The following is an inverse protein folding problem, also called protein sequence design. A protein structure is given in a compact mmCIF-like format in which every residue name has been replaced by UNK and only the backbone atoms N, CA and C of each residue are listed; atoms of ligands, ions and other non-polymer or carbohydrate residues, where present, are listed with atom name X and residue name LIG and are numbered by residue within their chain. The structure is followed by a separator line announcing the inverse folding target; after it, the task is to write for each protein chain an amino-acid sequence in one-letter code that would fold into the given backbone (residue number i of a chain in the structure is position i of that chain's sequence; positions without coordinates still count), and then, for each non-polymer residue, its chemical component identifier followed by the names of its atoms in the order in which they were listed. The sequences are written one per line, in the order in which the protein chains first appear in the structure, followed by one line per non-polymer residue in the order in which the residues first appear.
data_IF_655577039276
#
_entry.id   IF_655577039276
#
_cell.length_a   1.000
_cell.length_b   1.000
_cell.length_c   1.000
_cell.angle_alpha   90.00
_cell.angle_beta   90.00
_cell.angle_gamma   90.00
#
_symmetry.space_group_name_H-M   'P 1'
#
loop_
_entity.id
_entity.type
_entity.pdbx_description
1 polymer ?
#
# COMPACT_ATOMS: atom_id res chain seq x y z
N UNK A 1 12.98 56.19 -52.36
CA UNK A 1 11.23 55.58 -51.15
C UNK A 1 11.11 54.16 -51.58
N UNK A 2 11.85 53.33 -50.69
CA UNK A 2 11.74 52.98 -49.21
C UNK A 2 10.08 52.24 -49.21
N UNK A 3 9.90 51.33 -49.06
CA UNK A 3 9.22 50.21 -48.29
C UNK A 3 8.56 49.05 -49.20
N UNK A 4 9.81 48.25 -50.20
CA UNK A 4 8.95 47.44 -51.06
C UNK A 4 10.28 46.01 -50.49
N UNK A 5 11.12 46.14 -49.85
CA UNK A 5 12.33 44.79 -49.29
C UNK A 5 12.37 44.06 -48.17
N UNK A 6 11.19 44.91 -47.69
CA UNK A 6 11.12 44.44 -45.93
C UNK A 6 10.24 43.36 -45.91
N UNK A 7 9.20 42.73 -46.94
CA UNK A 7 8.42 42.05 -46.69
C UNK A 7 8.86 40.26 -47.63
N UNK A 8 9.95 40.27 -47.70
CA UNK A 8 10.38 38.81 -47.83
C UNK A 8 11.49 38.19 -47.03
N UNK A 9 11.63 38.87 -45.74
CA UNK A 9 13.19 38.59 -44.72
C UNK A 9 12.43 38.32 -43.92
N UNK A 10 10.82 38.12 -43.18
CA UNK A 10 10.76 37.78 -42.47
C UNK A 10 9.67 36.70 -41.86
N UNK A 11 9.29 35.90 -43.28
CA UNK A 11 8.67 34.34 -43.64
C UNK A 11 9.86 33.01 -43.61
N UNK A 12 11.32 33.41 -43.08
CA UNK A 12 11.79 31.95 -43.36
C UNK A 12 12.30 32.40 -41.38
N UNK A 13 12.03 32.43 -40.23
CA UNK A 13 12.41 32.38 -39.13
C UNK A 13 11.24 31.92 -38.38
N UNK A 14 10.17 31.14 -39.26
CA UNK A 14 9.34 30.34 -38.55
C UNK A 14 9.07 29.16 -38.75
N UNK A 15 10.73 28.78 -39.12
CA UNK A 15 10.93 26.83 -38.89
C UNK A 15 10.15 27.34 -37.56
N UNK A 16 9.04 26.13 -37.58
CA UNK A 16 8.33 25.99 -36.52
C UNK A 16 9.23 24.73 -35.91
N UNK A 17 9.64 25.01 -34.87
CA UNK A 17 10.44 24.00 -33.83
C UNK A 17 9.05 23.08 -33.47
N UNK A 18 8.13 22.61 -33.90
CA UNK A 18 7.15 21.34 -33.30
C UNK A 18 8.41 20.64 -32.47
N UNK A 19 9.08 21.06 -31.49
CA UNK A 19 9.31 20.40 -30.44
C UNK A 19 8.55 19.67 -30.18
N UNK A 20 8.37 17.74 -30.98
CA UNK A 20 7.16 16.66 -30.13
C UNK A 20 8.20 16.99 -29.52
N UNK A 21 7.73 17.05 -27.98
CA UNK A 21 8.10 16.57 -26.99
C UNK A 21 7.34 14.87 -26.73
N UNK A 22 8.38 13.96 -27.78
CA UNK A 22 8.56 12.78 -27.40
C UNK A 22 8.42 12.91 -25.97
N UNK A 23 7.12 11.98 -25.43
CA UNK A 23 7.05 11.71 -24.10
C UNK A 23 8.24 10.38 -23.88
N UNK A 24 9.41 11.17 -23.22
CA UNK A 24 10.76 10.46 -23.70
C UNK A 24 10.77 9.62 -22.29
N UNK A 25 10.67 8.76 -21.67
CA UNK A 25 10.44 7.66 -20.90
C UNK A 25 8.97 7.29 -20.01
N UNK A 26 9.53 5.99 -19.75
CA UNK A 26 8.20 5.17 -18.96
C UNK A 26 7.66 6.31 -17.95
N UNK A 27 6.33 6.65 -17.94
CA UNK A 27 5.82 7.39 -16.29
C UNK A 27 5.60 6.36 -15.00
N UNK A 28 6.83 6.04 -14.80
CA UNK A 28 6.10 5.60 -13.90
C UNK A 28 5.82 6.16 -12.44
N UNK A 29 5.13 5.49 -11.86
CA UNK A 29 4.60 5.98 -10.49
C UNK A 29 4.83 4.64 -9.55
N UNK A 30 5.41 5.11 -8.21
CA UNK A 30 6.73 6.47 -7.99
C UNK A 30 7.05 6.63 -8.74
N UNK A 31 7.80 7.62 -9.58
CA UNK A 31 8.92 7.86 -10.46
C UNK A 31 10.47 7.31 -9.24
N UNK A 32 11.01 6.07 -9.87
CA UNK A 32 11.68 5.73 -9.45
C UNK A 32 13.43 6.65 -9.39
N UNK A 33 14.17 6.34 -8.35
CA UNK A 33 15.20 6.95 -8.00
C UNK A 33 16.20 7.24 -8.94
N UNK A 34 16.84 5.63 -9.78
CA UNK A 34 17.33 5.82 -10.95
C UNK A 34 16.63 5.60 -12.00
N UNK A 35 16.14 5.45 -13.13
CA UNK A 35 16.22 5.11 -14.68
C UNK A 35 16.99 5.32 -15.66
N UNK A 36 17.24 4.41 -16.70
CA UNK A 36 17.90 4.22 -17.69
C UNK A 36 17.47 3.72 -18.96
N UNK A 37 16.97 3.92 -19.84
CA UNK A 37 16.23 3.22 -20.72
C UNK A 37 17.08 2.65 -21.95
N UNK A 38 16.80 1.34 -22.13
CA UNK A 38 17.42 0.14 -23.23
C UNK A 38 17.05 0.92 -24.55
N UNK A 39 17.79 0.16 -25.57
CA UNK A 39 17.36 0.10 -27.05
C UNK A 39 16.04 -1.11 -26.87
N UNK A 40 16.52 -1.92 -25.98
CA UNK A 40 15.55 -3.45 -26.75
C UNK A 40 14.19 -3.69 -25.62
N UNK A 41 13.25 -3.98 -25.95
CA UNK A 41 12.10 -4.46 -25.28
C UNK A 41 12.43 -5.94 -24.78
N UNK A 42 11.97 -6.28 -23.57
CA UNK A 42 11.11 -7.75 -23.37
C UNK A 42 10.48 -8.45 -23.91
N UNK A 43 9.97 -9.44 -24.86
CA UNK A 43 8.64 -9.82 -25.42
C UNK A 43 8.33 -10.76 -24.48
N UNK A 44 6.81 -10.67 -24.13
CA UNK A 44 6.40 -11.90 -22.93
C UNK A 44 6.00 -13.12 -24.00
N UNK A 45 6.43 -14.23 -23.43
CA UNK A 45 5.90 -15.73 -24.38
C UNK A 45 6.41 -16.68 -23.50
N UNK A 46 6.90 -17.98 -24.22
CA UNK A 46 7.57 -18.89 -23.18
C UNK A 46 8.91 -18.40 -22.27
N UNK A 47 8.92 -17.96 -21.05
CA UNK A 47 10.07 -17.92 -20.16
C UNK A 47 10.42 -18.84 -19.38
N UNK A 48 11.59 -19.01 -19.17
CA UNK A 48 12.09 -19.59 -17.77
C UNK A 48 12.27 -18.71 -16.39
N UNK A 49 11.49 -19.51 -15.76
CA UNK A 49 11.00 -18.63 -14.05
C UNK A 49 12.60 -19.02 -12.97
N UNK A 50 13.04 -18.35 -12.89
CA UNK A 50 14.17 -18.94 -11.76
C UNK A 50 14.27 -17.58 -10.43
N UNK A 51 13.72 -18.07 -9.29
CA UNK A 51 13.37 -17.21 -8.00
C UNK A 51 13.13 -17.65 -6.86
N UNK A 52 13.95 -17.29 -5.93
CA UNK A 52 14.23 -17.86 -4.29
C UNK A 52 12.70 -17.66 -3.34
N UNK A 53 11.92 -17.07 -4.03
CA UNK A 53 10.71 -15.58 -3.23
C UNK A 53 9.80 -15.55 -4.22
N UNK A 54 8.26 -15.68 -3.88
CA UNK A 54 6.85 -15.19 -4.74
C UNK A 54 6.83 -16.07 -5.88
N UNK A 55 7.12 -17.07 -5.79
CA UNK A 55 7.09 -17.70 -7.19
C UNK A 55 5.70 -18.43 -7.94
N UNK A 56 4.36 -18.34 -6.77
CA UNK A 56 3.48 -18.21 -7.28
C UNK A 56 2.66 -17.15 -7.69
N UNK A 57 3.52 -16.01 -7.53
CA UNK A 57 2.90 -14.57 -7.71
C UNK A 57 3.49 -14.15 -8.85
N UNK A 58 5.12 -14.54 -9.20
CA UNK A 58 5.66 -14.61 -10.28
C UNK A 58 4.88 -15.65 -11.49
N UNK A 59 4.78 -16.51 -10.92
CA UNK A 59 3.91 -17.43 -12.12
C UNK A 59 2.15 -17.09 -12.56
N UNK A 60 1.85 -16.39 -11.68
CA UNK A 60 0.01 -15.49 -11.89
C UNK A 60 0.87 -14.41 -12.98
N UNK A 61 1.63 -13.44 -12.46
CA UNK A 61 1.98 -12.55 -13.28
C UNK A 61 2.27 -12.61 -14.63
N UNK A 62 3.05 -14.03 -14.77
CA UNK A 62 3.00 -14.26 -16.10
C UNK A 62 1.87 -14.83 -16.95
N UNK A 63 1.19 -15.62 -16.24
CA UNK A 63 0.30 -16.25 -16.82
C UNK A 63 -1.05 -15.21 -17.02
N UNK A 64 -1.33 -14.08 -16.52
CA UNK A 64 -2.53 -12.65 -16.24
C UNK A 64 -1.75 -12.38 -17.79
N UNK A 65 -0.36 -12.23 -17.83
CA UNK A 65 0.02 -11.42 -19.06
C UNK A 65 0.38 -12.41 -20.61
N UNK A 66 -0.23 -13.46 -20.70
CA UNK A 66 -0.33 -14.30 -21.52
C UNK A 66 1.52 -15.29 -21.77
N UNK A 67 2.13 -15.36 -20.88
CA UNK A 67 3.24 -16.16 -20.90
C UNK A 67 3.12 -17.08 -20.11
N UNK A 68 4.00 -17.94 -20.38
CA UNK A 68 3.92 -19.25 -19.63
C UNK A 68 5.59 -19.59 -19.30
N UNK A 69 5.33 -20.43 -18.28
CA UNK A 69 6.94 -20.92 -17.71
C UNK A 69 7.10 -22.24 -18.11
N UNK A 70 8.17 -22.32 -18.71
CA UNK A 70 9.32 -23.49 -19.33
C UNK A 70 10.62 -23.58 -18.63
N UNK A 71 11.05 -24.49 -18.51
CA UNK A 71 12.39 -25.01 -18.42
C UNK A 71 13.22 -24.81 -19.32
N UNK A 72 12.83 -24.78 -20.59
CA UNK A 72 13.38 -24.91 -21.61
C UNK A 72 13.69 -23.83 -22.78
N UNK A 73 12.87 -22.60 -22.18
CA UNK A 73 13.10 -21.46 -22.89
C UNK A 73 13.75 -21.03 -22.98
N UNK A 74 14.08 -19.80 -24.52
CA UNK A 74 15.50 -19.14 -24.14
C UNK A 74 15.40 -17.64 -23.25
N UNK A 75 13.91 -17.05 -23.16
CA UNK A 75 14.03 -15.75 -22.43
C UNK A 75 13.86 -16.11 -21.12
N UNK A 76 14.36 -15.09 -20.27
CA UNK A 76 14.24 -15.80 -18.47
C UNK A 76 13.95 -14.36 -17.64
N UNK A 77 13.45 -14.89 -16.87
CA UNK A 77 13.00 -14.05 -15.83
C UNK A 77 14.12 -14.18 -14.50
N UNK A 78 14.56 -13.52 -13.65
CA UNK A 78 15.67 -14.11 -13.05
C UNK A 78 15.83 -13.02 -11.74
N UNK A 79 15.36 -13.76 -10.58
CA UNK A 79 15.05 -13.02 -9.17
C UNK A 79 16.34 -13.77 -8.05
N UNK A 80 17.26 -12.69 -7.90
CA UNK A 80 18.19 -13.02 -6.46
C UNK A 80 18.29 -12.01 -5.56
N UNK A 81 18.48 -13.01 -4.66
CA UNK A 81 19.07 -12.20 -3.35
C UNK A 81 20.37 -11.97 -3.13
N UNK A 82 20.64 -10.82 -3.18
CA UNK A 82 21.96 -9.98 -2.67
C UNK A 82 22.00 -9.85 -1.45
N UNK A 83 23.08 -9.94 -0.86
CA UNK A 83 23.69 -8.73 0.86
C UNK A 83 23.35 -7.42 0.99
N UNK A 84 23.41 -6.77 -0.20
CA UNK A 84 23.47 -5.39 -0.24
C UNK A 84 23.07 -4.84 -1.55
N UNK A 85 22.45 -3.81 -1.97
CA UNK A 85 22.39 -2.84 -3.19
C UNK A 85 23.38 -2.00 -2.84
N UNK A 86 24.30 -2.29 -4.24
CA UNK A 86 25.03 -0.31 -4.20
C UNK A 86 24.28 0.45 -4.58
N UNK A 87 24.82 1.83 -4.16
CA UNK A 87 24.24 2.96 -4.20
C UNK A 87 22.98 3.34 -3.96
N UNK A 88 22.19 2.17 -2.89
CA UNK A 88 21.13 2.23 -2.25
C UNK A 88 21.30 3.03 -0.28
N UNK A 89 21.54 4.21 -0.15
CA UNK A 89 21.75 4.88 0.99
C UNK A 89 20.45 4.65 2.33
N UNK A 90 19.18 4.15 2.31
CA UNK A 90 18.61 3.80 3.10
C UNK A 90 17.29 2.79 2.39
N UNK A 91 16.68 2.39 3.25
CA UNK A 91 15.60 1.71 3.44
C UNK A 91 15.44 0.45 2.34
N UNK A 92 17.30 -0.38 1.93
CA UNK A 92 17.35 -0.97 1.57
C UNK A 92 16.59 -2.31 1.52
N UNK A 93 15.77 -3.07 2.59
CA UNK A 93 14.62 -4.16 2.66
C UNK A 93 13.43 -3.51 1.84
N UNK A 94 13.20 -2.73 1.30
CA UNK A 94 12.26 -2.12 0.06
C UNK A 94 12.72 -2.13 -1.43
N UNK A 95 14.30 -1.65 -1.13
CA UNK A 95 15.03 -1.69 -2.49
C UNK A 95 15.34 -2.47 -3.60
N UNK A 96 15.51 -2.28 -4.75
CA UNK A 96 15.47 -3.30 -5.98
C UNK A 96 16.24 -2.63 -6.95
N UNK A 97 17.04 -4.00 -7.82
CA UNK A 97 17.59 -3.38 -9.20
C UNK A 97 16.52 -3.98 -9.68
N UNK A 98 16.35 -3.56 -10.90
CA UNK A 98 15.48 -4.55 -12.35
C UNK A 98 16.22 -3.50 -13.46
N UNK A 99 16.64 -4.71 -14.44
CA UNK A 99 16.88 -5.03 -15.50
C UNK A 99 16.28 -5.61 -16.13
N UNK A 100 15.36 -4.76 -17.47
CA UNK A 100 14.59 -5.46 -18.94
C UNK A 100 15.31 -5.20 -20.06
N UNK A 101 15.76 -6.22 -20.39
CA UNK A 101 17.06 -6.76 -21.86
C UNK A 101 15.94 -7.46 -22.58
N UNK A 102 16.09 -7.69 -23.97
CA UNK A 102 15.54 -8.08 -25.05
C UNK A 102 15.12 -9.89 -24.62
N UNK A 103 16.15 -10.25 -23.99
CA UNK A 103 16.14 -11.95 -23.90
C UNK A 103 15.85 -12.35 -22.44
N UNK A 104 16.18 -11.44 -21.20
CA UNK A 104 16.47 -11.34 -19.53
C UNK A 104 15.40 -10.17 -19.14
N UNK A 105 15.10 -10.22 -18.22
CA UNK A 105 14.36 -10.12 -16.78
C UNK A 105 14.76 -10.17 -15.40
N UNK A 106 15.93 -9.32 -14.87
CA UNK A 106 16.35 -9.26 -14.00
C UNK A 106 16.02 -8.80 -12.67
N UNK A 107 15.75 -8.78 -11.46
CA UNK A 107 15.36 -8.68 -10.23
C UNK A 107 16.59 -8.75 -9.03
N UNK A 108 17.39 -8.11 -8.65
CA UNK A 108 17.64 -8.01 -7.41
C UNK A 108 17.46 -7.47 -6.30
N UNK A 109 17.19 -8.06 -4.69
CA UNK A 109 17.06 -7.19 -3.98
C UNK A 109 17.66 -8.04 -2.74
N UNK A 110 17.36 -7.20 -1.25
CA UNK A 110 17.93 -8.13 0.04
C UNK A 110 16.70 -8.81 0.43
N UNK A 111 15.65 -8.65 0.40
CA UNK A 111 14.14 -8.98 0.99
C UNK A 111 13.54 -9.53 -0.27
N UNK A 112 12.45 -9.98 0.16
CA UNK A 112 10.90 -10.33 -0.78
C UNK A 112 9.79 -8.91 -0.59
N UNK A 113 10.05 -8.13 0.27
CA UNK A 113 9.87 -6.74 -0.15
C UNK A 113 10.12 -5.93 -1.24
N UNK A 114 11.32 -5.69 -1.65
CA UNK A 114 11.87 -5.19 -2.57
C UNK A 114 11.38 -6.31 -3.95
N UNK A 115 11.73 -7.18 -4.23
CA UNK A 115 11.21 -8.45 -4.98
C UNK A 115 9.96 -8.00 -5.49
N UNK A 116 8.70 -7.78 -4.80
CA UNK A 116 7.71 -7.29 -4.36
C UNK A 116 7.37 -6.14 -5.45
N UNK A 117 8.37 -4.94 -5.42
CA UNK A 117 8.23 -3.69 -5.28
C UNK A 117 8.62 -4.04 -6.80
N UNK A 118 9.84 -4.66 -7.15
CA UNK A 118 10.06 -4.78 -8.39
C UNK A 118 8.92 -5.38 -9.40
N UNK A 119 8.04 -6.14 -9.21
CA UNK A 119 7.40 -6.77 -9.89
C UNK A 119 5.84 -5.27 -10.02
N UNK A 120 5.79 -4.18 -8.89
CA UNK A 120 4.86 -3.38 -9.15
C UNK A 120 5.49 -2.25 -10.33
N UNK A 121 6.57 -2.14 -10.69
CA UNK A 121 7.33 -1.49 -11.15
C UNK A 121 7.74 -1.94 -12.70
N UNK A 122 7.76 -3.50 -13.03
CA UNK A 122 7.56 -4.02 -14.02
C UNK A 122 6.19 -4.11 -14.59
N UNK A 123 4.90 -4.39 -13.59
CA UNK A 123 4.03 -4.02 -14.47
C UNK A 123 3.82 -2.71 -14.69
N UNK A 124 3.98 -2.11 -14.62
CA UNK A 124 4.04 -0.25 -15.24
C UNK A 124 4.66 -0.77 -16.86
N UNK A 125 6.12 -1.23 -16.58
CA UNK A 125 7.09 -0.94 -17.92
C UNK A 125 6.01 -1.87 -18.95
N UNK A 126 4.97 -2.34 -18.72
CA UNK A 126 4.28 -3.56 -19.23
C UNK A 126 3.62 -2.17 -20.81
N UNK A 127 3.64 -3.00 -22.07
CA UNK A 127 2.63 -2.17 -23.26
C UNK A 127 2.31 -3.29 -24.18
N UNK A 128 1.46 -3.04 -24.94
CA UNK A 128 0.61 -4.79 -25.80
C UNK A 128 1.11 -3.94 -27.27
N UNK A 129 2.15 -4.95 -27.69
CA UNK A 129 2.32 -4.87 -29.47
C UNK A 129 1.75 -5.86 -30.10
N UNK A 130 0.11 -5.79 -30.17
CA UNK A 130 -0.29 -6.60 -31.18
C UNK A 130 -1.11 -7.35 -30.49
N UNK A 131 -0.81 -8.83 -30.39
CA UNK A 131 -1.58 -9.43 -29.24
C UNK A 131 -0.63 -10.26 -28.11
N UNK A 132 1.06 -9.36 -27.95
CA UNK A 132 2.15 -9.98 -26.92
C UNK A 132 2.41 -8.68 -26.15
N UNK A 133 2.40 -9.30 -25.19
CA UNK A 133 3.06 -8.49 -23.74
C UNK A 133 4.18 -8.39 -24.08
N UNK A 134 4.81 -6.65 -24.14
CA UNK A 134 5.67 -6.23 -23.90
C UNK A 134 6.31 -5.63 -22.63
N UNK A 135 7.62 -5.61 -22.57
CA UNK A 135 7.94 -4.23 -21.36
C UNK A 135 9.22 -3.83 -21.62
N UNK A 136 8.90 -2.79 -21.79
CA UNK A 136 9.80 -1.52 -22.35
C UNK A 136 11.18 -1.70 -21.63
N UNK A 137 12.38 -1.52 -22.37
CA UNK A 137 13.70 -1.93 -22.04
C UNK A 137 14.20 -1.04 -21.02
N UNK A 138 14.67 -1.38 -19.58
CA UNK A 138 15.71 -0.53 -19.07
C UNK A 138 16.53 -1.01 -18.00
N UNK A 139 16.92 0.02 -17.13
CA UNK A 139 17.92 -0.25 -15.83
C UNK A 139 17.19 0.28 -14.81
N UNK A 140 16.60 -0.03 -13.68
CA UNK A 140 16.17 0.61 -12.49
C UNK A 140 16.85 0.16 -11.38
N UNK A 141 17.24 1.20 -10.82
CA UNK A 141 18.08 1.61 -8.91
C UNK A 141 16.45 1.62 -8.39
N UNK A 142 15.63 1.36 -7.51
CA UNK A 142 15.14 1.67 -6.98
C UNK A 142 15.11 1.80 -5.39
N UNK A 143 14.30 2.67 -4.28
CA UNK A 143 14.49 2.38 -2.77
C UNK A 143 13.27 3.75 -2.44
N UNK A 144 12.86 3.67 -1.25
CA UNK A 144 12.16 4.37 -0.84
C UNK A 144 12.75 5.44 -0.08
N UNK A 145 12.17 6.98 -0.35
CA UNK A 145 12.61 8.09 0.86
C UNK A 145 12.19 7.56 1.94
N UNK A 146 11.05 7.10 2.14
CA UNK A 146 10.74 7.38 3.46
C UNK A 146 9.85 5.76 4.11
N UNK A 147 9.98 5.64 5.08
CA UNK A 147 9.31 3.89 5.57
C UNK A 147 8.21 3.56 5.63
N UNK A 148 7.29 5.05 5.76
CA UNK A 148 5.66 4.65 5.81
C UNK A 148 5.15 5.42 4.45
N UNK A 149 4.10 4.72 3.87
CA UNK A 149 3.62 5.54 2.59
C UNK A 149 2.31 4.58 3.24
N UNK A 150 1.54 5.62 3.82
CA UNK A 150 0.21 5.00 4.01
C UNK A 150 -1.16 5.54 3.48
N UNK A 151 -2.38 5.09 3.65
CA UNK A 151 -3.04 5.65 3.61
C UNK A 151 -4.09 5.07 4.53
N UNK A 152 -5.08 6.34 5.19
CA UNK A 152 -5.94 6.05 6.00
C UNK A 152 -7.33 5.74 5.37
N UNK A 153 -7.83 4.25 5.65
CA UNK A 153 -9.99 4.88 5.57
C UNK A 153 -10.42 5.01 6.73
N UNK A 154 -11.02 5.97 6.61
CA UNK A 154 -12.62 5.92 7.76
C UNK A 154 -13.41 5.12 7.44
N UNK A 155 -13.63 4.12 8.05
CA UNK A 155 -15.10 3.33 8.23
C UNK A 155 -16.08 3.49 9.41
N UNK A 156 -15.20 4.46 10.32
CA UNK A 156 -15.96 4.50 11.70
C UNK A 156 -17.06 5.64 11.13
N UNK A 157 -16.73 6.24 10.13
CA UNK A 157 -18.27 7.51 9.66
C UNK A 157 -19.01 6.27 8.84
N UNK A 158 -18.82 5.76 7.37
CA UNK A 158 -19.20 4.79 6.52
C UNK A 158 -18.56 3.38 6.59
N UNK A 159 -19.57 2.54 6.75
CA UNK A 159 -19.34 1.02 6.62
C UNK A 159 -18.80 0.90 5.00
N UNK A 160 -17.31 0.34 4.83
CA UNK A 160 -17.02 -0.04 3.83
C UNK A 160 -16.83 -2.07 3.84
N UNK A 161 -17.20 -2.15 2.67
CA UNK A 161 -17.21 -3.97 2.49
C UNK A 161 -15.95 -4.49 2.37
N UNK A 162 -15.63 -5.57 2.75
CA UNK A 162 -14.58 -6.56 3.03
C UNK A 162 -13.68 -6.35 1.20
N UNK A 163 -14.97 -6.62 0.39
CA UNK A 163 -14.53 -6.51 -0.95
C UNK A 163 -13.93 -5.58 -1.68
N UNK A 164 -14.43 -4.57 -1.04
CA UNK A 164 -14.24 -2.92 -1.44
C UNK A 164 -12.64 -2.61 -0.59
N UNK A 165 -12.69 -2.59 0.55
CA UNK A 165 -11.39 -2.53 1.35
C UNK A 165 -10.09 -3.67 0.20
N UNK A 166 -10.49 -4.82 0.27
CA UNK A 166 -9.18 -5.69 -0.42
C UNK A 166 -8.73 -4.64 -1.89
N UNK A 167 -9.89 -4.35 -2.61
CA UNK A 167 -9.47 -3.93 -4.01
C UNK A 167 -8.98 -2.49 -3.75
N UNK A 168 -9.05 -1.70 -2.93
CA UNK A 168 -8.55 -0.96 -2.67
C UNK A 168 -6.66 -0.97 -2.06
N UNK A 169 -6.78 -1.84 -1.40
CA UNK A 169 -5.45 -2.70 -0.71
C UNK A 169 -4.80 -3.17 -2.08
N UNK A 170 -5.43 -3.19 -2.81
CA UNK A 170 -4.64 -4.17 -4.40
C UNK A 170 -4.38 -2.85 -5.46
N UNK A 171 -5.37 -1.90 -5.37
CA UNK A 171 -4.69 -0.79 -6.17
C UNK A 171 -3.34 -0.08 -5.85
N UNK A 172 -3.52 0.37 -3.90
CA UNK A 172 -2.55 1.22 -3.54
C UNK A 172 -0.98 0.20 -3.47
N UNK A 173 -0.87 -1.14 -3.49
CA UNK A 173 0.24 -1.73 -3.74
C UNK A 173 0.63 -1.69 -4.77
N UNK A 174 -0.30 -1.71 -5.83
CA UNK A 174 0.67 -1.07 -7.29
C UNK A 174 1.26 0.13 -7.12
N UNK A 175 0.98 0.84 -6.50
CA UNK A 175 1.56 2.54 -5.96
C UNK A 175 2.73 2.57 -4.95
N UNK A 176 2.92 0.96 -4.77
CA UNK A 176 4.10 1.21 -3.46
C UNK A 176 3.52 1.62 -1.69
N UNK A 177 2.62 2.03 -1.65
CA UNK A 177 1.87 2.12 -0.46
C UNK A 177 2.20 1.13 0.19
N UNK A 178 2.70 1.43 1.27
CA UNK A 178 3.32 -0.11 2.33
C UNK A 178 2.26 0.05 3.54
N UNK A 179 1.65 0.95 4.29
CA UNK A 179 0.92 0.89 5.44
C UNK A 179 -0.86 1.34 5.01
N UNK A 180 -1.43 0.08 5.20
CA UNK A 180 -3.07 0.50 5.45
C UNK A 180 -3.46 1.08 6.62
N UNK A 181 -4.23 2.37 7.30
CA UNK A 181 -4.85 2.80 8.32
C UNK A 181 -5.66 2.27 8.31
N UNK A 182 -6.58 1.69 9.02
CA UNK A 182 -7.94 1.69 9.59
C UNK A 182 -8.77 2.25 10.73
N UNK A 183 -9.08 3.46 10.26
CA UNK A 183 -10.35 3.96 11.37
C UNK A 183 -11.15 3.41 11.86
N UNK A 184 -11.58 2.56 12.73
CA UNK A 184 -12.98 1.64 13.10
C UNK A 184 -13.66 1.98 13.85
N UNK A 185 -13.28 3.35 14.60
CA UNK A 185 -14.13 4.25 15.82
C UNK A 185 -14.57 5.30 15.74
N UNK A 186 -15.31 6.04 15.84
CA UNK A 186 -16.22 7.52 15.45
C UNK A 186 -17.54 7.41 16.26
N UNK A 187 -17.66 8.83 16.43
CA UNK A 187 -19.18 9.40 17.13
C UNK A 187 -19.83 8.54 16.76
N UNK A 188 -19.93 8.04 15.41
CA UNK A 188 -21.54 7.17 14.76
C UNK A 188 -21.31 5.65 15.02
N UNK A 189 -20.27 4.99 15.49
CA UNK A 189 -20.04 4.02 15.25
C UNK A 189 -19.02 3.52 16.05
N UNK A 190 -18.94 1.78 16.12
CA UNK A 190 -17.85 1.13 16.93
C UNK A 190 -17.76 -0.24 15.55
N UNK A 191 -16.57 -0.40 14.70
CA UNK A 191 -16.92 -0.78 13.53
C UNK A 191 -16.20 -2.68 13.97
N UNK A 192 -15.44 -3.02 14.99
CA UNK A 192 -14.85 -4.15 15.13
C UNK A 192 -15.40 -4.91 15.80
N UNK A 193 -16.20 -6.06 15.48
CA UNK A 193 -16.56 -6.94 16.64
C UNK A 193 -16.09 -7.18 17.67
N UNK A 194 -16.87 -6.78 18.76
CA UNK A 194 -16.55 -7.38 20.56
C UNK A 194 -17.29 -8.17 20.71
N UNK A 195 -16.78 -9.95 21.48
CA UNK A 195 -17.32 -11.10 21.90
C UNK A 195 -17.23 -10.65 23.20
N UNK A 196 -16.64 -10.08 24.31
CA UNK A 196 -16.42 -9.51 25.26
C UNK A 196 -17.75 -8.83 25.89
N UNK A 197 -17.97 -7.19 24.88
CA UNK A 197 -19.46 -6.65 25.29
C UNK A 197 -20.19 -6.63 23.37
N UNK A 198 -20.63 -7.52 23.41
CA UNK A 198 -21.88 -7.82 21.72
C UNK A 198 -22.27 -6.10 21.86
N UNK A 199 -23.55 -5.97 22.84
CA UNK A 199 -23.91 -4.29 23.21
C UNK A 199 -22.97 -3.61 22.24
N UNK A 200 -21.95 -3.61 22.32
CA UNK A 200 -20.93 -2.42 21.43
C UNK A 200 -21.55 -2.52 20.00
N UNK A 201 -21.81 -3.40 18.95
CA UNK A 201 -22.38 -3.63 18.10
C UNK A 201 -23.51 -3.60 17.74
N UNK A 202 -24.67 -3.64 18.94
CA UNK A 202 -25.52 -3.79 18.68
C UNK A 202 -26.30 -2.08 17.70
N UNK A 203 -26.88 -2.56 16.75
CA UNK A 203 -27.76 -1.56 15.97
C UNK A 203 -28.35 -0.84 16.90
N UNK A 204 -28.81 -0.75 18.31
CA UNK A 204 -29.49 0.72 18.55
C UNK A 204 -28.11 1.54 19.14
N UNK A 205 -26.95 1.38 19.22
CA UNK A 205 -25.94 2.19 19.71
C UNK A 205 -25.25 2.54 18.39
N UNK A 206 -25.26 2.59 16.71
CA UNK A 206 -24.63 2.99 16.28
C UNK A 206 -25.70 3.95 14.99
N UNK A 207 -25.44 5.23 14.97
CA UNK A 207 -25.94 6.24 14.26
C UNK A 207 -26.40 6.49 12.84
N UNK A 208 -25.01 5.66 12.48
CA UNK A 208 -24.96 5.68 10.62
C UNK A 208 -24.80 3.84 10.66
N UNK A 209 -25.70 3.27 9.25
CA UNK A 209 -25.84 2.12 8.85
C UNK A 209 -25.51 1.16 10.43
N UNK A 210 -26.49 0.92 11.29
CA UNK A 210 -26.82 0.03 11.98
C UNK A 210 -26.95 -1.26 11.63
N UNK A 211 -25.84 -2.12 12.16
CA UNK A 211 -25.81 -3.18 12.37
C UNK A 211 -24.63 -4.07 11.38
N UNK A 212 -23.71 -2.69 10.72
CA UNK A 212 -22.40 -2.76 10.34
C UNK A 212 -21.16 -3.06 10.98
N UNK A 213 -20.55 -4.20 10.80
CA UNK A 213 -19.28 -4.14 11.27
C UNK A 213 -18.64 -4.86 10.84
N UNK A 214 -17.49 -5.43 11.01
CA UNK A 214 -16.33 -6.22 10.60
C UNK A 214 -16.29 -7.20 12.04
N UNK A 215 -16.37 -8.61 11.49
CA UNK A 215 -16.31 -10.10 12.56
C UNK A 215 -15.10 -9.46 13.17
N UNK A 216 -14.29 -10.41 13.78
CA UNK A 216 -12.84 -10.45 14.39
C UNK A 216 -11.98 -11.33 13.33
N UNK A 217 -12.93 -12.20 12.51
CA UNK A 217 -12.53 -13.33 11.20
C UNK A 217 -12.06 -12.49 9.91
N UNK A 218 -13.32 -11.64 9.51
CA UNK A 218 -12.84 -10.42 8.76
C UNK A 218 -11.77 -9.62 9.31
N UNK A 219 -11.49 -9.15 10.60
CA UNK A 219 -10.15 -8.33 10.62
C UNK A 219 -8.91 -9.25 10.31
N UNK A 220 -8.53 -10.24 11.24
CA UNK A 220 -7.87 -11.03 10.80
C UNK A 220 -7.50 -11.47 9.34
N UNK A 221 -8.16 -11.41 8.40
CA UNK A 221 -8.31 -11.99 6.94
C UNK A 221 -7.78 -10.64 6.46
N UNK A 222 -8.44 -9.41 6.86
CA UNK A 222 -7.75 -8.28 6.34
C UNK A 222 -6.50 -8.12 6.37
N UNK A 223 -5.65 -7.95 8.06
CA UNK A 223 -4.14 -8.16 8.39
C UNK A 223 -3.54 -9.04 7.13
N UNK A 224 -4.27 -10.75 7.20
CA UNK A 224 -3.52 -11.13 6.22
C UNK A 224 -3.43 -10.59 4.63
N UNK A 225 -4.41 -10.53 4.44
CA UNK A 225 -4.51 -9.88 2.84
C UNK A 225 -3.47 -8.59 2.55
N UNK A 226 -3.52 -7.79 3.55
CA UNK A 226 -2.53 -6.71 3.86
C UNK A 226 -0.83 -7.64 3.73
N UNK A 227 -0.83 -8.30 4.67
CA UNK A 227 0.56 -8.67 4.66
C UNK A 227 0.94 -9.60 2.99
N UNK A 228 0.08 -10.12 2.23
CA UNK A 228 0.17 -10.60 0.93
C UNK A 228 0.38 -9.58 0.25
N UNK A 229 -0.21 -8.43 0.40
CA UNK A 229 0.33 -7.43 -0.38
C UNK A 229 1.46 -6.29 -0.06
N UNK A 230 2.33 -6.95 0.96
CA UNK A 230 3.62 -6.40 1.77
C UNK A 230 2.87 -4.77 2.29
N UNK A 231 1.93 -4.62 2.84
CA UNK A 231 1.15 -3.79 3.75
C UNK A 231 1.53 -3.70 5.32
N UNK A 232 1.88 -3.02 5.88
CA UNK A 232 1.48 -3.12 6.91
C UNK A 232 -0.16 -2.52 7.40
N UNK A 233 -1.19 -3.68 8.57
CA UNK A 233 -2.26 -2.78 8.74
C UNK A 233 -1.87 -2.30 10.07
N UNK A 234 -2.77 -0.98 10.23
CA UNK A 234 -2.21 -0.04 11.96
C UNK A 234 -3.78 0.04 11.98
N UNK A 235 -4.58 -0.62 12.84
CA UNK A 235 -6.11 -0.86 12.86
C UNK A 235 -6.05 0.87 13.96
N UNK A 236 -6.74 1.36 14.01
CA UNK A 236 -7.40 2.50 14.64
C UNK A 236 -8.64 2.48 15.76
N UNK A 237 -8.37 2.92 17.02
CA UNK A 237 -8.77 2.62 18.29
C UNK A 237 -9.36 3.70 18.61
N UNK A 238 -9.79 4.93 18.34
CA UNK A 238 -9.32 6.56 18.59
C UNK A 238 -10.03 6.89 20.51
N UNK A 239 -9.38 7.26 21.12
CA UNK A 239 -9.92 7.44 22.47
C UNK A 239 -9.15 8.70 22.90
N UNK A 240 -9.07 9.27 24.20
CA UNK A 240 -10.85 9.40 24.58
C UNK A 240 -12.17 9.72 23.62
N UNK A 241 -11.06 10.68 22.45
CA UNK A 241 -12.03 11.28 21.30
C UNK A 241 -13.19 10.51 20.75
N UNK A 242 -14.08 11.12 20.22
CA UNK A 242 -14.98 10.22 18.87
C UNK A 242 -15.71 9.30 19.62
N UNK A 243 -15.56 9.28 20.51
CA UNK A 243 -16.36 8.21 21.47
C UNK A 243 -17.89 7.86 21.72
N UNK A 244 -18.78 8.71 21.06
CA UNK A 244 -19.85 8.47 21.29
C UNK A 244 -20.73 7.67 21.25
N UNK A 245 -19.72 6.32 20.52
CA UNK A 245 -20.97 4.93 20.28
C UNK A 245 -20.51 4.01 21.55
N UNK A 246 -19.03 4.39 22.42
CA UNK A 246 -19.06 3.79 23.39
C UNK A 246 -19.80 4.27 24.62
N UNK A 247 -19.86 5.64 24.62
CA UNK A 247 -20.72 6.24 25.88
C UNK A 247 -22.83 5.50 25.36
N UNK A 248 -22.76 5.72 24.31
CA UNK A 248 -23.87 5.17 24.02
C UNK A 248 -23.83 3.46 24.37
N UNK A 249 -23.20 2.87 23.91
CA UNK A 249 -23.17 1.54 24.98
C UNK A 249 -22.72 1.44 26.24
N UNK A 250 -22.12 1.69 26.64
CA UNK A 250 -21.68 2.03 28.00
C UNK A 250 -22.75 2.89 29.09
N UNK A 251 -23.02 4.11 29.06
CA UNK A 251 -23.29 4.84 29.62
C UNK A 251 -21.97 5.66 30.53
N UNK A 252 -20.49 5.56 30.19
CA UNK A 252 -19.89 5.93 30.86
C UNK A 252 -18.48 6.60 29.62
N UNK A 253 -17.96 7.77 30.34
CA UNK A 253 -17.09 8.13 29.22
C UNK A 253 -15.80 7.60 29.67
N UNK A 254 -14.97 7.21 28.32
CA UNK A 254 -13.99 6.76 28.24
C UNK A 254 -12.68 7.16 29.34
N UNK A 255 -13.04 8.90 29.57
CA UNK A 255 -11.84 8.52 30.80
C UNK A 255 -12.36 8.47 32.10
N UNK A 256 -13.53 8.20 32.53
CA UNK A 256 -13.99 7.55 33.91
C UNK A 256 -13.00 6.60 34.57
N UNK A 257 -13.53 6.30 35.90
CA UNK A 257 -12.55 5.22 36.35
C UNK A 257 -13.64 3.74 35.82
N UNK A 258 -14.88 4.11 34.92
CA UNK A 258 -15.55 2.85 34.91
C UNK A 258 -14.99 2.88 33.44
N UNK A 259 -15.10 3.51 32.83
CA UNK A 259 -14.86 3.58 31.30
C UNK A 259 -13.51 3.26 30.87
N UNK A 260 -12.62 3.85 31.42
CA UNK A 260 -11.30 3.02 32.02
C UNK A 260 -11.10 1.58 31.70
N UNK A 261 -11.63 0.94 32.91
CA UNK A 261 -11.70 -0.23 32.82
C UNK A 261 -11.93 -1.25 31.71
N UNK A 262 -13.24 -0.46 31.04
CA UNK A 262 -13.97 -1.32 30.32
C UNK A 262 -13.29 -1.28 28.77
N UNK A 263 -12.64 0.11 29.03
CA UNK A 263 -11.67 0.28 27.71
C UNK A 263 -10.49 -0.62 27.52
N UNK A 264 -10.01 -0.77 28.81
CA UNK A 264 -8.85 -1.65 28.86
C UNK A 264 -9.30 -3.27 28.74
N UNK A 265 -10.46 -4.21 28.64
CA UNK A 265 -10.62 -5.05 28.07
C UNK A 265 -10.93 -5.18 26.88
N UNK A 266 -11.62 -4.10 26.10
CA UNK A 266 -11.69 -3.77 24.67
C UNK A 266 -10.00 -3.78 24.24
N UNK A 267 -9.07 -3.23 24.43
CA UNK A 267 -8.32 -3.08 24.01
C UNK A 267 -7.24 -4.52 23.95
N UNK A 268 -7.69 -5.63 25.43
CA UNK A 268 -6.88 -6.58 25.43
C UNK A 268 -7.57 -7.65 23.95
N UNK A 269 -9.31 -7.59 24.22
CA UNK A 269 -9.52 -8.40 22.43
C UNK A 269 -9.17 -7.90 21.28
N UNK A 270 -8.70 -6.41 21.43
CA UNK A 270 -8.23 -5.72 19.90
C UNK A 270 -6.61 -6.47 19.76
N UNK A 271 -6.00 -6.35 20.99
CA UNK A 271 -4.73 -7.02 20.77
C UNK A 271 -4.27 -8.24 20.92
N UNK A 272 -5.14 -9.15 20.78
CA UNK A 272 -5.33 -10.71 20.50
C UNK A 272 -5.80 -10.85 19.29
N UNK A 273 -7.22 -9.77 18.74
CA UNK A 273 -7.50 -9.76 17.32
C UNK A 273 -6.40 -9.53 16.51
N UNK A 274 -5.75 -8.68 16.72
CA UNK A 274 -4.78 -8.37 15.84
C UNK A 274 -3.19 -8.79 15.86
N UNK A 275 -2.96 -9.54 14.77
CA UNK A 275 -1.68 -9.58 14.57
C UNK A 275 -0.37 -8.47 13.64
N UNK A 276 -0.89 -8.02 14.50
CA UNK A 276 0.10 -6.33 13.72
C UNK A 276 0.90 -5.73 14.85
N UNK A 277 2.20 -5.35 14.31
CA UNK A 277 2.99 -4.07 15.45
C UNK A 277 2.47 -2.85 16.20
N UNK A 278 1.31 -2.29 15.70
CA UNK A 278 1.25 -0.89 15.64
C UNK A 278 -0.72 -1.55 16.15
N UNK A 279 -1.02 -0.73 17.78
CA UNK A 279 -2.32 0.42 17.38
C UNK A 279 -2.52 1.32 17.61
N UNK A 280 -3.06 2.21 16.39
CA UNK A 280 -3.33 3.09 16.71
C UNK A 280 -4.36 3.78 17.70
N UNK A 281 -4.44 4.68 18.72
CA UNK A 281 -5.28 5.08 19.84
C UNK A 281 -5.99 6.57 19.86
N UNK A 282 -5.94 6.99 18.69
CA UNK A 282 -5.73 8.34 18.01
C UNK A 282 -6.07 9.41 19.09
N UNK A 283 -6.54 10.19 20.09
CA UNK A 283 -6.45 11.08 20.63
C UNK A 283 -6.64 12.99 20.63
N UNK A 284 -7.22 12.57 18.67
CA UNK A 284 -7.76 13.39 18.48
C UNK A 284 -9.36 14.85 18.99
N UNK A 285 -9.29 15.48 19.02
CA UNK A 285 -10.27 16.59 19.07
C UNK A 285 -11.11 16.59 20.47
N UNK A 286 -10.57 16.07 21.59
CA UNK A 286 -11.00 16.16 22.61
C UNK A 286 -10.30 16.84 24.03
N UNK A 287 -10.68 16.67 24.90
CA UNK A 287 -10.57 17.84 25.78
C UNK A 287 -10.25 16.51 26.99
N UNK A 288 -8.93 16.51 27.65
CA UNK A 288 -9.09 15.56 28.52
C UNK A 288 -8.92 16.28 30.27
N UNK A 289 -9.97 15.19 30.75
CA UNK A 289 -10.26 15.32 31.78
C UNK A 289 -9.38 14.54 32.88
N UNK A 290 -9.05 13.59 32.20
CA UNK A 290 -7.83 12.68 32.96
C UNK A 290 -6.54 12.75 32.37
N UNK A 291 -6.09 13.49 33.12
CA UNK A 291 -4.43 13.96 32.77
C UNK A 291 -3.31 12.32 32.74
N UNK A 292 -4.02 11.46 33.00
CA UNK A 292 -3.28 9.89 33.45
C UNK A 292 -3.51 9.49 31.57
N UNK A 293 -4.76 9.54 31.28
CA UNK A 293 -5.90 8.78 30.69
C UNK A 293 -4.45 8.28 29.56
N UNK A 294 -3.61 8.98 27.94
CA UNK A 294 -3.25 8.75 27.38
C UNK A 294 -1.80 7.59 27.84
N UNK A 295 -1.05 8.03 28.98
CA UNK A 295 0.34 7.37 29.50
C UNK A 295 0.00 6.15 29.93
N UNK A 296 -1.30 5.86 30.65
CA UNK A 296 -1.96 4.57 31.17
C UNK A 296 -2.25 3.94 29.95
N UNK A 297 -3.12 4.13 28.76
CA UNK A 297 -3.57 3.11 27.75
C UNK A 297 -2.90 3.26 26.82
N UNK A 298 -1.60 3.46 26.55
CA UNK A 298 -0.01 3.30 26.24
C UNK A 298 0.60 1.94 26.46
N UNK A 299 0.73 2.67 28.26
CA UNK A 299 1.41 1.99 28.55
C UNK A 299 0.66 0.40 29.14
N UNK A 300 -1.07 -0.03 28.84
CA UNK A 300 -1.94 -1.09 29.05
C UNK A 300 -1.35 -1.88 27.24
N UNK A 301 -1.47 -1.08 26.32
CA UNK A 301 -1.79 -1.54 24.66
C UNK A 301 0.34 -2.23 24.74
N UNK A 302 0.90 -1.49 25.39
CA UNK A 302 2.28 -1.65 25.12
C UNK A 302 2.63 -2.89 25.98
N UNK A 303 1.74 -3.50 26.88
CA UNK A 303 2.05 -4.09 28.00
C UNK A 303 1.33 -5.63 27.31
N UNK A 304 0.38 -5.42 26.24
CA UNK A 304 0.13 -6.27 25.55
C UNK A 304 0.77 -6.64 23.70
N UNK A 305 2.24 -6.19 24.09
CA UNK A 305 2.72 -6.55 22.90
C UNK A 305 3.06 -5.68 22.05
N UNK A 306 2.02 -4.76 21.64
CA UNK A 306 1.79 -3.76 20.76
C UNK A 306 2.78 -2.51 20.76
N UNK A 307 3.28 -1.42 19.92
CA UNK A 307 3.51 -0.42 19.65
C UNK A 307 2.66 0.69 19.56
#
# INVERSE_FOLDING_TARGET
MRNRIIFLFLFLISFNTTSTVLADGAHLLPEPQRYSPLKSDFTLGKVRLSTPALQQEWENFIIERGGVTADNASSIIEVSFVPALDGVPVNQDEAYRLKVSAHKIQVEAVSERGVYWAMQTLAQLQNVKGKKTVFAGCEILDWPAFRVRGFMHDVGRTYISMEELKREIAILARYKINVFHWHLTENQSWRLESKIFPVLNDSVNTTRMPGKFYTQEEAKELVAYCKAHNMTLIPEFDMPGHSAAFIRAFRHDMQSPEGMKILKLLMDEVCETFDVPYIHIGTDEVKFTNPKFVPEMIAHVRANGKK
#
